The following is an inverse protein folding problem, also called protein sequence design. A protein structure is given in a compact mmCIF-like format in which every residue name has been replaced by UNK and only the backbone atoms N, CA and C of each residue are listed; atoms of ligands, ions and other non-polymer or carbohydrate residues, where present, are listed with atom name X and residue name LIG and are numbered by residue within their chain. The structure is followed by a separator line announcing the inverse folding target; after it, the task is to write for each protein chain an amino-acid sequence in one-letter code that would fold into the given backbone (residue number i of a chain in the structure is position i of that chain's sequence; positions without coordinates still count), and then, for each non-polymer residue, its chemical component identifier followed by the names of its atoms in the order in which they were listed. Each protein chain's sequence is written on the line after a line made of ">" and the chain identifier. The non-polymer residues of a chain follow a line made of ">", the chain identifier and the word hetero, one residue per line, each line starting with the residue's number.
data_IF_440291268549
#
_entry.id   IF_440291268549
#
_cell.length_a   1.000
_cell.length_b   1.000
_cell.length_c   1.000
_cell.angle_alpha   90.00
_cell.angle_beta   90.00
_cell.angle_gamma   90.00
#
_symmetry.space_group_name_H-M   'P 1'
#
loop_
_entity.id
_entity.type
_entity.pdbx_description
1 polymer ?
#
# COMPACT_ATOMS: atom_id res chain seq x y z
N UNK A 1 17.14 -9.55 -28.75
CA UNK A 1 17.39 -8.41 -28.03
C UNK A 1 17.10 -7.76 -26.72
N UNK A 2 17.77 -7.04 -26.09
CA UNK A 2 17.38 -6.69 -24.87
C UNK A 2 16.17 -5.51 -24.46
N UNK A 3 15.09 -5.80 -23.77
CA UNK A 3 13.88 -5.06 -23.21
C UNK A 3 14.40 -3.49 -22.79
N UNK A 4 14.60 -2.44 -23.58
CA UNK A 4 14.88 -0.78 -23.05
C UNK A 4 14.07 -0.86 -21.89
N UNK A 5 12.99 -1.18 -21.85
CA UNK A 5 11.99 -1.10 -21.16
C UNK A 5 12.04 -1.59 -20.07
N UNK A 6 13.20 -2.73 -19.25
CA UNK A 6 13.37 -3.21 -18.54
C UNK A 6 14.49 -2.40 -18.39
N UNK A 7 15.69 -2.53 -18.93
CA UNK A 7 16.70 -1.43 -18.57
C UNK A 7 16.62 -0.07 -18.09
N UNK A 8 15.54 0.63 -18.58
CA UNK A 8 15.24 1.82 -18.06
C UNK A 8 14.31 1.98 -16.62
N UNK A 9 13.57 0.87 -16.50
CA UNK A 9 13.24 -0.14 -15.24
C UNK A 9 14.07 0.02 -14.16
N UNK A 10 15.34 -1.15 -14.20
CA UNK A 10 16.52 -1.38 -13.62
C UNK A 10 17.47 0.19 -13.21
N UNK A 11 17.64 0.77 -14.21
CA UNK A 11 18.38 1.98 -13.55
C UNK A 11 17.87 2.94 -13.42
N UNK A 12 16.08 3.28 -13.57
CA UNK A 12 15.52 4.40 -12.67
C UNK A 12 15.44 3.57 -11.20
N UNK A 13 16.59 3.98 -10.40
CA UNK A 13 16.75 3.92 -8.85
C UNK A 13 15.58 4.18 -8.47
N UNK A 14 14.57 3.31 -7.39
CA UNK A 14 13.63 3.88 -6.68
C UNK A 14 14.74 4.72 -5.49
N UNK A 15 14.17 5.83 -5.56
CA UNK A 15 15.00 6.85 -4.62
C UNK A 15 14.85 6.33 -3.06
N UNK A 16 13.61 5.84 -2.70
CA UNK A 16 13.45 4.52 -1.53
C UNK A 16 15.09 4.23 -1.01
N UNK A 17 14.70 3.15 -2.01
CA UNK A 17 16.04 2.14 -1.95
C UNK A 17 17.60 2.77 -2.29
N UNK A 18 17.57 4.11 -2.95
CA UNK A 18 19.14 4.56 -2.91
C UNK A 18 19.10 5.32 -1.48
N UNK A 19 18.04 6.59 -0.96
CA UNK A 19 18.15 6.66 0.55
C UNK A 19 18.35 5.95 1.42
N UNK A 20 17.83 4.42 1.39
CA UNK A 20 18.18 3.51 2.56
C UNK A 20 19.46 2.98 2.40
N UNK A 21 20.00 2.85 0.65
CA UNK A 21 21.45 2.67 1.41
C UNK A 21 22.39 3.16 1.42
N UNK A 22 22.18 4.76 1.01
CA UNK A 22 22.93 5.90 1.86
C UNK A 22 23.08 5.42 3.46
N UNK A 23 21.73 5.40 4.07
CA UNK A 23 21.64 5.60 5.01
C UNK A 23 22.57 3.99 5.86
N UNK A 24 22.20 3.35 5.35
CA UNK A 24 23.35 2.01 5.82
C UNK A 24 24.69 2.49 5.54
N UNK A 25 25.21 3.04 4.49
CA UNK A 25 26.56 2.91 4.49
C UNK A 25 27.63 4.83 5.58
N UNK A 26 26.38 5.34 5.57
CA UNK A 26 26.17 6.92 6.96
C UNK A 26 26.05 5.82 8.52
N UNK A 27 25.48 4.81 8.33
CA UNK A 27 25.48 4.35 9.73
C UNK A 27 26.56 3.70 10.07
N UNK A 28 27.41 3.05 8.90
CA UNK A 28 28.63 2.47 9.37
C UNK A 28 29.76 3.45 9.58
N UNK A 29 29.54 4.64 9.32
CA UNK A 29 30.37 5.71 9.73
C UNK A 29 30.36 6.66 10.89
N UNK A 30 28.52 6.75 10.96
CA UNK A 30 28.57 7.82 12.50
C UNK A 30 27.74 6.82 13.70
N UNK A 31 27.76 5.71 13.53
CA UNK A 31 26.57 4.85 14.24
C UNK A 31 25.50 4.74 13.97
N UNK A 32 24.64 3.20 13.66
CA UNK A 32 23.51 3.82 13.17
C UNK A 32 21.93 4.35 14.36
N UNK A 33 22.94 4.96 15.40
CA UNK A 33 21.97 5.23 16.50
C UNK A 33 21.79 7.06 16.25
N UNK A 34 22.41 7.17 15.25
CA UNK A 34 22.99 8.54 14.93
C UNK A 34 22.19 9.09 13.55
N UNK A 35 21.68 7.89 12.71
CA UNK A 35 21.11 7.90 11.24
C UNK A 35 19.50 8.02 11.67
N UNK A 36 18.95 9.09 11.29
CA UNK A 36 17.39 8.96 11.32
C UNK A 36 17.10 8.34 9.82
N UNK A 37 16.67 7.04 9.77
CA UNK A 37 15.77 6.81 8.37
C UNK A 37 14.82 6.37 8.25
N UNK A 38 13.85 7.60 7.97
CA UNK A 38 12.50 6.88 7.66
C UNK A 38 11.85 6.55 6.42
N UNK A 39 13.08 6.92 5.30
CA UNK A 39 12.89 6.21 3.86
C UNK A 39 11.81 5.20 3.82
N UNK A 40 12.16 3.81 4.97
CA UNK A 40 11.79 2.80 4.08
C UNK A 40 10.37 2.51 5.29
N UNK A 41 9.21 2.13 5.28
CA UNK A 41 8.05 1.53 5.70
C UNK A 41 7.85 0.12 6.40
N UNK A 42 8.98 -0.33 6.70
CA UNK A 42 9.26 -1.76 7.42
C UNK A 42 8.85 -1.86 8.69
N UNK A 43 8.16 -2.45 8.86
CA UNK A 43 7.53 -2.54 10.40
C UNK A 43 8.45 -3.37 11.57
N UNK A 44 8.38 -2.53 12.90
CA UNK A 44 9.00 -2.13 13.67
C UNK A 44 8.90 -2.74 14.73
N UNK A 45 7.56 -3.40 14.78
CA UNK A 45 6.86 -3.66 15.72
C UNK A 45 6.83 -5.56 15.63
N UNK A 46 6.87 -6.67 16.46
CA UNK A 46 6.72 -7.76 16.89
C UNK A 46 5.77 -8.77 16.08
N UNK A 47 5.19 -9.83 15.06
CA UNK A 47 4.27 -10.39 14.69
C UNK A 47 3.92 -10.66 15.91
N UNK A 48 1.86 -10.80 16.22
CA UNK A 48 1.40 -10.98 17.04
C UNK A 48 1.64 -12.51 17.47
N UNK A 49 1.52 -13.11 18.79
CA UNK A 49 2.20 -14.08 19.08
C UNK A 49 1.77 -15.51 18.53
N UNK A 50 0.52 -15.24 17.83
CA UNK A 50 -0.75 -16.24 17.29
C UNK A 50 -0.03 -16.36 15.78
N UNK A 51 1.00 -16.12 15.40
CA UNK A 51 2.13 -16.18 14.08
C UNK A 51 2.82 -17.76 14.53
N UNK A 52 3.49 -17.01 15.38
CA UNK A 52 4.99 -18.16 15.94
C UNK A 52 4.37 -19.53 16.75
N UNK A 53 3.25 -19.31 17.24
CA UNK A 53 2.02 -20.85 17.54
C UNK A 53 1.95 -21.09 16.52
N UNK A 54 1.36 -20.56 15.72
CA UNK A 54 0.75 -21.29 14.12
C UNK A 54 1.87 -21.74 13.57
N UNK A 55 3.26 -21.56 13.37
CA UNK A 55 4.13 -22.06 12.76
C UNK A 55 4.68 -23.13 13.58
N UNK A 56 4.99 -23.29 14.63
CA UNK A 56 5.56 -24.05 15.94
C UNK A 56 4.83 -25.21 15.95
N UNK A 57 3.24 -25.25 15.77
CA UNK A 57 2.33 -26.07 15.82
C UNK A 57 2.20 -26.65 14.01
N UNK A 58 2.19 -26.31 13.16
CA UNK A 58 2.04 -26.79 11.74
C UNK A 58 3.38 -27.58 11.56
N UNK A 59 4.67 -27.02 11.87
CA UNK A 59 5.46 -27.90 12.19
C UNK A 59 6.01 -29.26 12.65
N UNK A 60 5.22 -29.46 13.75
CA UNK A 60 5.22 -30.43 14.59
C UNK A 60 3.68 -31.23 14.07
N UNK A 61 2.69 -31.04 13.64
CA UNK A 61 1.59 -31.88 13.53
C UNK A 61 1.45 -31.98 11.80
N UNK A 62 1.81 -31.41 10.84
CA UNK A 62 1.46 -31.35 9.61
C UNK A 62 3.05 -32.20 9.06
N UNK A 63 2.46 -33.22 8.14
CA UNK A 63 3.62 -34.41 7.62
C UNK A 63 4.68 -33.28 6.90
N UNK A 64 6.12 -33.16 7.16
CA UNK A 64 6.74 -32.24 6.08
C UNK A 64 6.83 -32.61 4.67
N UNK A 65 6.33 -33.60 4.06
CA UNK A 65 5.94 -34.21 2.44
C UNK A 65 4.81 -33.18 2.57
N UNK A 66 3.56 -33.03 3.15
CA UNK A 66 2.12 -32.12 2.67
C UNK A 66 2.74 -30.52 3.10
N UNK A 67 3.86 -30.26 4.15
CA UNK A 67 3.73 -28.82 4.49
C UNK A 67 4.27 -27.95 3.35
N UNK A 68 5.45 -28.79 2.96
CA UNK A 68 6.14 -28.24 2.01
C UNK A 68 6.04 -28.62 0.56
N UNK A 69 4.37 -28.90 0.63
CA UNK A 69 4.32 -29.25 -1.08
C UNK A 69 3.91 -27.90 -2.10
N UNK A 70 4.04 -28.31 -3.13
CA UNK A 70 3.42 -27.08 -4.02
C UNK A 70 1.64 -26.97 -3.14
N UNK A 71 1.57 -25.35 -3.43
CA UNK A 71 0.02 -25.02 -3.26
C UNK A 71 -0.87 -25.04 -4.56
N UNK A 72 -1.91 -25.24 -4.64
CA UNK A 72 -2.98 -25.43 -6.25
C UNK A 72 -2.15 -23.89 -6.26
N UNK A 73 -2.60 -23.37 -7.97
CA UNK A 73 -2.22 -21.89 -8.35
C UNK A 73 -2.55 -20.83 -7.22
N UNK A 74 -3.79 -20.88 -7.20
CA UNK A 74 -5.20 -19.77 -6.23
C UNK A 74 -4.91 -20.20 -4.73
N UNK A 75 -3.95 -20.84 -4.24
CA UNK A 75 -3.93 -21.10 -3.09
C UNK A 75 -4.63 -22.24 -2.66
N UNK A 76 -3.85 -22.61 -1.30
CA UNK A 76 -4.91 -23.87 -0.98
C UNK A 76 -6.44 -23.65 -0.43
N UNK A 77 -7.40 -24.69 -0.81
CA UNK A 77 -9.00 -24.37 -0.91
C UNK A 77 -9.50 -24.33 1.01
N UNK A 78 -8.82 -24.90 1.60
CA UNK A 78 -9.37 -24.47 3.32
C UNK A 78 -8.60 -22.80 3.68
N UNK A 79 -7.04 -22.31 2.96
CA UNK A 79 -7.03 -21.15 3.26
C UNK A 79 -7.89 -20.26 2.68
N UNK A 80 -8.25 -20.44 1.56
CA UNK A 80 -9.36 -19.83 1.28
C UNK A 80 -10.27 -19.72 1.41
N UNK A 81 -11.08 -21.02 1.95
CA UNK A 81 -12.83 -21.36 2.78
C UNK A 81 -12.39 -20.38 4.00
N UNK A 82 -11.63 -20.40 4.44
CA UNK A 82 -11.16 -19.52 6.17
C UNK A 82 -11.34 -17.83 5.23
N UNK A 83 -10.59 -17.48 4.51
CA UNK A 83 -10.78 -16.21 4.14
C UNK A 83 -11.78 -15.45 3.70
N UNK A 84 -12.48 -16.15 2.99
CA UNK A 84 -13.80 -15.60 2.12
C UNK A 84 -14.79 -16.01 3.69
N UNK A 85 -14.36 -17.18 4.50
CA UNK A 85 -15.61 -16.62 5.98
C UNK A 85 -15.56 -15.24 6.75
N UNK A 86 -13.88 -15.07 7.12
CA UNK A 86 -13.59 -14.01 7.34
C UNK A 86 -14.25 -12.87 7.05
N UNK A 87 -14.15 -12.84 5.58
CA UNK A 87 -14.53 -11.52 4.85
C UNK A 87 -16.19 -11.31 5.06
N UNK A 88 -16.53 -12.50 4.35
CA UNK A 88 -18.36 -12.23 4.71
C UNK A 88 -18.63 -12.23 6.09
N UNK A 89 -18.28 -12.83 6.83
CA UNK A 89 -18.04 -12.40 9.04
C UNK A 89 -18.17 -10.95 9.42
N UNK A 90 -16.86 -10.50 8.53
CA UNK A 90 -16.34 -8.92 8.57
C UNK A 90 -17.20 -7.67 8.11
N UNK A 91 -17.57 -8.00 7.02
CA UNK A 91 -17.93 -6.81 5.74
C UNK A 91 -19.51 -7.18 5.32
N UNK A 92 -19.97 -8.47 5.59
CA UNK A 92 -21.59 -8.73 5.44
C UNK A 92 -21.62 -8.96 3.88
N UNK A 93 -20.17 -9.47 3.12
CA UNK A 93 -20.84 -10.06 1.79
C UNK A 93 -20.33 -11.20 1.35
N UNK A 94 -21.69 -11.97 0.98
CA UNK A 94 -21.64 -13.16 0.79
C UNK A 94 -20.17 -13.58 -0.28
N UNK A 95 -18.70 -13.44 0.33
CA UNK A 95 -17.46 -14.18 -0.50
C UNK A 95 -17.76 -15.83 -0.44
N UNK A 96 -16.66 -16.39 -1.50
CA UNK A 96 -16.68 -17.94 -0.84
C UNK A 96 -15.40 -18.42 -1.74
N UNK A 97 -14.54 -19.42 -1.06
CA UNK A 97 -13.34 -19.86 -1.72
C UNK A 97 -12.84 -19.74 -3.16
N UNK A 98 -13.97 -19.70 -4.41
CA UNK A 98 -13.20 -19.62 -5.19
C UNK A 98 -13.28 -18.39 -5.70
N UNK A 99 -13.97 -17.25 -4.75
CA UNK A 99 -13.20 -15.68 -5.04
C UNK A 99 -11.88 -15.15 -4.31
N UNK A 100 -11.17 -15.96 -3.59
CA UNK A 100 -10.23 -15.90 -3.51
C UNK A 100 -9.01 -15.96 -3.99
N UNK A 101 -8.14 -15.38 -4.46
CA UNK A 101 -6.48 -16.35 -5.01
C UNK A 101 -5.71 -15.54 -4.13
N UNK A 102 -4.93 -16.34 -3.40
CA UNK A 102 -3.69 -15.80 -2.64
C UNK A 102 -2.79 -15.16 -3.45
N UNK A 103 -1.97 -14.44 -3.08
CA UNK A 103 -0.38 -13.90 -3.47
C UNK A 103 0.58 -13.51 -2.63
N UNK A 104 1.57 -13.44 -3.49
CA UNK A 104 3.18 -13.07 -2.88
C UNK A 104 2.46 -11.13 -2.38
N UNK A 105 1.88 -11.07 -1.33
CA UNK A 105 1.90 -9.91 -0.89
C UNK A 105 1.22 -8.88 -1.91
N UNK A 106 0.77 -7.85 -1.31
CA UNK A 106 -0.07 -6.89 -2.58
C UNK A 106 0.75 -6.79 -3.64
N UNK A 107 1.80 -6.76 -3.73
CA UNK A 107 2.35 -6.55 -5.12
C UNK A 107 2.03 -7.35 -6.28
N UNK A 108 2.55 -8.49 -6.03
CA UNK A 108 1.53 -9.28 -6.93
C UNK A 108 0.37 -9.69 -7.36
N UNK A 109 -0.28 -9.35 -6.25
CA UNK A 109 -1.86 -8.95 -6.37
C UNK A 109 -2.03 -7.49 -7.33
N UNK A 110 -1.75 -6.76 -6.96
CA UNK A 110 -1.83 -5.52 -8.22
C UNK A 110 -1.22 -5.95 -9.36
N UNK A 111 0.29 -6.55 -9.62
CA UNK A 111 0.92 -6.97 -10.63
C UNK A 111 -0.11 -7.91 -11.74
N UNK A 112 -0.76 -8.93 -10.89
CA UNK A 112 -1.82 -9.88 -11.69
C UNK A 112 -3.54 -9.04 -11.81
N UNK A 113 -3.95 -8.33 -11.20
CA UNK A 113 -5.15 -7.73 -11.43
C UNK A 113 -4.58 -6.32 -12.59
N UNK A 114 -3.78 -5.89 -12.61
CA UNK A 114 -3.19 -4.53 -14.00
C UNK A 114 -3.05 -5.86 -15.27
N UNK A 115 -2.58 -6.70 -15.27
CA UNK A 115 -2.42 -7.72 -16.15
C UNK A 115 -3.57 -8.54 -16.84
N UNK A 116 -4.31 -8.11 -15.96
CA UNK A 116 -5.96 -9.06 -15.99
C UNK A 116 -6.98 -8.20 -16.56
N UNK A 117 -6.96 -6.74 -16.49
CA UNK A 117 -7.53 -5.79 -16.13
C UNK A 117 -7.57 -4.91 -17.29
N UNK A 118 -5.94 -5.04 -17.79
CA UNK A 118 -5.63 -4.10 -18.80
C UNK A 118 -5.14 -4.77 -20.09
N UNK A 119 -4.91 -3.99 -21.07
CA UNK A 119 -4.20 -4.23 -22.12
C UNK A 119 -3.54 -2.79 -22.87
N UNK A 120 -3.08 -3.45 -24.48
CA UNK A 120 -2.33 -2.28 -24.61
C UNK A 120 -3.37 -1.09 -25.32
N UNK A 121 -2.86 0.28 -24.66
CA UNK A 121 -3.86 1.33 -25.07
C UNK A 121 -5.19 1.68 -23.90
N UNK A 122 -4.91 0.60 -23.11
CA UNK A 122 -5.75 0.83 -22.20
C UNK A 122 -5.71 2.01 -21.14
N UNK A 123 -5.70 2.92 -20.09
CA UNK A 123 -5.87 3.87 -19.06
C UNK A 123 -6.13 2.93 -17.60
N UNK A 124 -4.81 3.70 -16.81
CA UNK A 124 -4.91 3.11 -15.42
C UNK A 124 -5.19 4.41 -14.66
N UNK A 125 -5.98 4.74 -13.73
CA UNK A 125 -6.34 6.05 -12.88
C UNK A 125 -5.53 5.74 -11.79
N UNK A 126 -4.08 6.48 -11.51
CA UNK A 126 -3.87 6.87 -9.68
C UNK A 126 -4.27 8.16 -9.35
N UNK A 127 -4.45 8.31 -8.10
CA UNK A 127 -4.72 9.47 -7.31
C UNK A 127 -3.45 9.88 -6.30
N UNK A 128 -3.14 10.92 -7.06
CA UNK A 128 -1.54 11.35 -6.12
C UNK A 128 -1.85 12.10 -4.62
N UNK A 129 -1.17 11.77 -3.92
CA UNK A 129 0.14 11.26 -3.85
C UNK A 129 -0.42 9.15 -4.35
N UNK A 130 0.92 8.82 -4.98
CA UNK A 130 0.53 7.68 -5.01
C UNK A 130 1.80 6.25 -4.99
N UNK A 131 1.72 5.15 -4.87
CA UNK A 131 2.85 4.05 -4.53
C UNK A 131 3.57 4.34 -5.78
N UNK A 132 4.72 4.35 -6.27
CA UNK A 132 5.02 4.40 -7.53
C UNK A 132 4.99 3.27 -8.27
N UNK A 133 4.84 2.14 -7.76
CA UNK A 133 5.05 1.01 -8.25
C UNK A 133 3.63 0.54 -9.86
N UNK A 134 2.48 1.28 -9.19
CA UNK A 134 1.42 1.06 -9.68
C UNK A 134 1.68 1.86 -11.22
N UNK A 135 2.23 2.75 -11.69
CA UNK A 135 2.78 3.09 -12.98
C UNK A 135 3.90 1.67 -13.66
N UNK A 136 4.58 1.18 -13.16
CA UNK A 136 5.30 0.39 -13.42
C UNK A 136 4.20 -1.38 -13.64
N UNK A 137 3.66 -1.59 -12.97
CA UNK A 137 2.49 -2.49 -13.27
C UNK A 137 1.64 -2.07 -14.19
N UNK A 138 1.19 -1.07 -14.37
CA UNK A 138 -0.10 -0.63 -15.43
C UNK A 138 1.11 -0.40 -17.09
N UNK A 139 2.24 -0.12 -17.14
CA UNK A 139 2.77 0.20 -18.00
C UNK A 139 3.40 -1.35 -18.39
N UNK A 140 3.83 -2.44 -17.42
CA UNK A 140 4.04 -4.10 -17.82
C UNK A 140 2.93 -4.61 -18.15
N UNK A 141 1.45 -4.13 -18.43
CA UNK A 141 0.39 -4.63 -18.77
C UNK A 141 0.31 -4.25 -20.25
N UNK A 142 1.25 -3.10 -20.53
CA UNK A 142 0.71 -2.35 -22.03
C UNK A 142 0.08 -1.23 -22.08
N UNK A 143 -0.45 -1.06 -20.91
CA UNK A 143 -1.73 0.55 -20.74
C UNK A 143 -0.62 1.67 -20.37
N UNK A 144 -0.81 2.58 -19.93
CA UNK A 144 -0.70 3.66 -19.64
C UNK A 144 -1.43 4.34 -18.32
N UNK A 145 -0.48 4.73 -17.43
CA UNK A 145 -1.23 5.76 -16.34
C UNK A 145 -1.62 7.00 -16.07
N UNK A 146 -3.06 7.96 -15.84
CA UNK A 146 -3.28 8.83 -15.76
C UNK A 146 -3.22 9.12 -14.08
N UNK A 147 -2.43 10.72 -13.79
CA UNK A 147 -2.72 10.62 -12.62
C UNK A 147 -3.83 11.63 -12.06
N UNK A 148 -4.72 11.62 -11.23
CA UNK A 148 -5.26 12.89 -10.89
C UNK A 148 -4.54 13.50 -9.48
N UNK A 149 -4.58 14.35 -9.31
CA UNK A 149 -4.51 14.98 -7.72
C UNK A 149 -5.46 14.77 -7.14
N UNK A 150 -5.18 14.36 -5.95
CA UNK A 150 -5.65 14.87 -4.88
C UNK A 150 -6.25 16.37 -4.44
N UNK A 151 -6.72 16.26 -3.59
CA UNK A 151 -6.69 18.24 -3.26
C UNK A 151 -5.64 18.56 -2.07
N UNK A 152 -5.24 19.28 -2.50
CA UNK A 152 -3.77 19.67 -1.47
C UNK A 152 -4.35 20.07 -0.20
N UNK A 153 -3.09 19.75 0.79
CA UNK A 153 -3.23 19.71 2.01
C UNK A 153 -4.09 18.82 2.83
N UNK A 154 -5.27 18.78 2.44
CA UNK A 154 -6.33 17.39 2.62
C UNK A 154 -5.71 16.18 2.11
N UNK A 155 -5.99 16.16 1.26
CA UNK A 155 -5.22 14.80 0.60
C UNK A 155 -6.73 14.04 -0.01
N UNK A 156 -8.15 14.88 -0.10
CA UNK A 156 -9.05 14.18 -0.28
C UNK A 156 -9.42 13.80 -1.61
N UNK A 157 -10.46 13.10 -2.07
CA UNK A 157 -10.83 13.04 -3.76
C UNK A 157 -10.60 14.51 -4.39
N UNK A 158 -10.59 14.46 -5.45
CA UNK A 158 -11.02 15.24 -6.26
C UNK A 158 -11.49 15.00 -7.68
N UNK A 159 -12.67 14.46 -7.35
CA UNK A 159 -13.67 13.73 -8.09
C UNK A 159 -14.15 14.84 -9.34
N UNK A 160 -14.18 15.96 -9.38
CA UNK A 160 -14.41 17.02 -10.81
C UNK A 160 -12.92 16.67 -12.00
N UNK A 161 -11.96 16.65 -10.81
CA UNK A 161 -10.39 16.30 -11.34
C UNK A 161 -10.85 15.17 -12.31
N UNK A 162 -11.14 14.01 -11.73
CA UNK A 162 -11.67 12.50 -11.93
C UNK A 162 -12.42 12.36 -13.08
N UNK A 163 -13.28 13.30 -12.55
CA UNK A 163 -14.78 13.19 -13.70
C UNK A 163 -13.89 13.77 -15.16
N UNK A 164 -12.92 14.46 -15.38
CA UNK A 164 -12.36 14.96 -16.35
C UNK A 164 -11.40 14.03 -16.64
N UNK A 165 -10.82 13.39 -15.75
CA UNK A 165 -9.29 12.04 -16.23
C UNK A 165 -10.39 11.15 -17.01
N UNK A 166 -11.22 11.06 -16.03
CA UNK A 166 -12.33 9.25 -17.45
C UNK A 166 -12.38 9.45 -18.29
N UNK A 167 -11.69 8.62 -19.33
CA UNK A 167 -12.31 8.25 -20.68
C UNK A 167 -12.61 7.34 -21.29
N UNK A 168 -12.72 6.77 -22.29
CA UNK A 168 -13.61 5.73 -22.98
C UNK A 168 -12.59 4.41 -22.77
N UNK A 169 -10.91 4.90 -22.38
CA UNK A 169 -9.72 4.16 -22.32
C UNK A 169 -9.36 3.80 -21.07
N UNK A 170 -10.24 4.02 -20.04
CA UNK A 170 -10.27 4.00 -18.98
C UNK A 170 -10.72 2.65 -18.08
N UNK A 171 -9.93 1.37 -17.63
CA UNK A 171 -10.20 0.32 -17.62
C UNK A 171 -10.41 0.10 -15.98
N UNK A 172 -9.38 0.83 -15.38
CA UNK A 172 -9.67 0.36 -14.04
C UNK A 172 -8.29 1.66 -13.37
N UNK A 173 -9.09 1.69 -11.91
CA UNK A 173 -8.38 2.85 -10.87
C UNK A 173 -7.86 1.64 -10.49
N UNK A 174 -6.50 2.32 -9.32
CA UNK A 174 -6.21 2.05 -8.13
C UNK A 174 -5.91 3.11 -6.92
N UNK A 175 -6.80 2.77 -6.32
CA UNK A 175 -7.31 2.88 -4.88
C UNK A 175 -6.52 2.87 -3.43
N UNK A 176 -5.40 3.05 -2.75
CA UNK A 176 -5.35 2.68 -1.67
C UNK A 176 -5.20 3.66 -0.56
N UNK A 177 -6.62 3.30 0.46
CA UNK A 177 -6.60 3.68 1.20
C UNK A 177 -6.37 2.68 2.62
N UNK A 178 -6.53 2.95 3.66
CA UNK A 178 -5.91 4.20 4.22
C UNK A 178 -3.93 4.43 3.26
N UNK A 179 -3.62 5.65 3.10
CA UNK A 179 -3.19 5.92 1.93
C UNK A 179 -1.47 5.32 1.94
N UNK A 180 -0.79 5.54 1.53
CA UNK A 180 0.87 5.48 1.30
C UNK A 180 1.10 6.69 0.19
N UNK A 181 1.54 7.83 0.36
CA UNK A 181 2.50 8.52 1.73
C UNK A 181 1.12 9.17 3.13
N UNK A 182 0.47 9.24 2.16
CA UNK A 182 -0.20 10.45 3.12
C UNK A 182 -1.07 10.17 4.60
N UNK A 183 -1.07 8.82 4.80
CA UNK A 183 -2.08 8.20 5.65
C UNK A 183 -3.27 8.39 6.02
N UNK A 184 -3.84 9.37 4.69
CA UNK A 184 -4.97 10.02 4.46
C UNK A 184 -5.88 8.77 4.96
N UNK A 185 -7.74 8.59 5.56
CA UNK A 185 -8.74 7.33 5.21
C UNK A 185 -9.66 8.31 4.16
N UNK A 186 -9.59 7.44 2.78
CA UNK A 186 -10.92 7.98 2.21
C UNK A 186 -12.74 7.53 2.65
N UNK A 187 -12.95 8.74 2.95
CA UNK A 187 -14.18 8.30 3.80
C UNK A 187 -15.48 7.61 2.83
N UNK A 188 -16.26 7.24 3.91
CA UNK A 188 -17.53 6.53 2.93
C UNK A 188 -18.16 7.72 1.82
N UNK A 189 -18.74 8.56 2.32
CA UNK A 189 -19.06 9.73 1.30
C UNK A 189 -18.41 10.29 -0.02
N UNK A 190 -17.15 10.03 0.02
CA UNK A 190 -16.21 10.15 -1.06
C UNK A 190 -16.49 8.92 -1.58
N UNK A 191 -16.06 7.82 -1.51
CA UNK A 191 -16.22 6.45 -1.77
C UNK A 191 -17.76 6.00 -2.65
N UNK A 192 -18.61 6.74 -2.29
CA UNK A 192 -20.23 6.51 -2.77
C UNK A 192 -20.13 7.77 -3.88
N UNK A 193 -19.72 8.73 -3.73
CA UNK A 193 -19.76 9.68 -4.92
C UNK A 193 -18.24 9.10 -6.00
N UNK A 194 -17.47 8.71 -6.05
CA UNK A 194 -16.68 7.65 -6.72
C UNK A 194 -17.95 6.79 -7.25
N UNK A 195 -18.47 5.93 -6.44
CA UNK A 195 -18.89 4.66 -7.26
C UNK A 195 -19.73 5.18 -7.94
N UNK A 196 -20.53 6.51 -7.57
CA UNK A 196 -21.76 6.90 -8.53
C UNK A 196 -21.05 7.56 -9.96
N UNK A 197 -20.14 8.40 -9.20
CA UNK A 197 -19.54 9.14 -10.49
C UNK A 197 -18.74 7.59 -12.05
N UNK A 198 -18.36 7.14 -11.41
CA UNK A 198 -18.15 5.57 -12.50
C UNK A 198 -19.08 4.88 -12.63
N UNK A 199 -20.45 4.49 -11.84
CA UNK A 199 -21.26 4.11 -12.68
C UNK A 199 -21.89 5.05 -14.04
N UNK A 200 -21.79 6.41 -13.64
CA UNK A 200 -22.00 7.34 -14.90
C UNK A 200 -21.20 7.00 -16.53
N UNK A 201 -19.86 7.04 -15.70
CA UNK A 201 -18.88 6.53 -17.02
C UNK A 201 -18.94 5.24 -17.55
N UNK A 202 -19.17 4.51 -16.71
CA UNK A 202 -19.55 3.05 -17.29
C UNK A 202 -20.81 2.92 -18.26
N UNK A 203 -22.36 3.76 -17.88
CA UNK A 203 -23.26 3.35 -18.79
C UNK A 203 -22.92 4.22 -20.10
N UNK A 204 -22.11 5.83 -19.71
CA UNK A 204 -21.76 6.25 -21.17
C UNK A 204 -21.00 5.61 -21.90
N UNK A 205 -19.59 4.72 -21.67
CA UNK A 205 -18.36 4.22 -22.39
C UNK A 205 -19.06 3.00 -22.47
N UNK A 206 -19.70 2.01 -22.05
CA UNK A 206 -20.61 0.48 -22.31
C UNK A 206 -19.81 -0.41 -22.48
N UNK A 207 -18.72 -0.17 -20.76
CA UNK A 207 -17.43 -1.12 -20.25
C UNK A 207 -17.64 -0.86 -18.89
N UNK A 208 -17.26 -2.13 -18.42
CA UNK A 208 -16.98 -1.61 -16.99
C UNK A 208 -15.81 -1.13 -16.26
N UNK A 209 -15.68 -0.50 -15.63
CA UNK A 209 -14.61 -0.02 -14.75
C UNK A 209 -13.68 -0.68 -13.59
N UNK A 210 -12.75 -0.88 -13.43
CA UNK A 210 -12.89 -1.79 -12.00
C UNK A 210 -11.79 -0.45 -11.47
N UNK A 211 -11.89 -0.96 -9.96
CA UNK A 211 -11.13 -0.30 -8.68
C UNK A 211 -10.13 -1.73 -8.35
N UNK A 212 -9.12 -1.47 -8.14
CA UNK A 212 -8.08 -2.52 -7.34
C UNK A 212 -7.81 -1.61 -5.82
N UNK A 213 -8.46 -1.83 -4.91
CA UNK A 213 -8.62 -1.19 -3.39
C UNK A 213 -7.19 -2.06 -2.68
N UNK A 214 -6.45 -1.36 -2.78
CA UNK A 214 -5.39 -1.60 -2.14
C UNK A 214 -5.33 -1.54 -0.82
N UNK A 215 -5.80 -2.34 -0.06
CA UNK A 215 -5.91 -1.78 1.50
C UNK A 215 -4.76 -2.98 2.70
N UNK A 216 -3.16 -2.82 2.45
CA UNK A 216 -2.43 -3.49 3.16
C UNK A 216 -2.63 -2.77 4.01
N UNK A 217 -2.99 -1.64 4.79
CA UNK A 217 -2.91 -0.62 6.41
C UNK A 217 -4.53 -0.51 6.71
N UNK A 218 -4.98 -1.35 6.23
CA UNK A 218 -6.61 -1.72 6.93
C UNK A 218 -6.68 -1.28 8.24
N UNK A 219 -5.86 -2.00 9.16
CA UNK A 219 -6.38 -2.15 10.46
C UNK A 219 -5.59 -1.45 10.80
N UNK A 220 -4.89 -0.62 10.56
CA UNK A 220 -3.55 0.51 10.84
C UNK A 220 -4.76 1.87 10.84
N UNK A 221 -5.68 2.01 11.40
CA UNK A 221 -6.19 3.34 11.87
C UNK A 221 -5.72 3.42 13.03
N UNK A 222 -6.43 4.91 13.41
CA UNK A 222 -6.16 5.95 14.80
C UNK A 222 -7.38 6.66 15.19
N UNK A 223 -7.75 6.40 16.21
CA UNK A 223 -8.61 7.16 17.32
C UNK A 223 -10.15 6.85 16.49
N UNK A 224 -10.37 5.71 16.33
CA UNK A 224 -11.51 5.32 16.14
C UNK A 224 -11.92 5.58 14.43
N UNK A 225 -11.17 5.86 13.24
CA UNK A 225 -11.45 6.44 12.32
C UNK A 225 -12.04 4.91 11.16
N UNK A 226 -13.07 4.90 10.94
CA UNK A 226 -13.93 3.71 9.85
C UNK A 226 -12.88 3.61 8.36
N UNK A 227 -12.42 2.51 7.87
CA UNK A 227 -12.18 2.35 6.59
C UNK A 227 -13.36 1.55 5.82
N UNK A 228 -14.23 2.34 5.38
CA UNK A 228 -15.08 1.63 4.34
C UNK A 228 -14.84 0.64 3.66
N UNK A 229 -15.32 -0.43 3.38
CA UNK A 229 -15.32 -1.63 2.56
C UNK A 229 -15.61 -0.95 1.36
N UNK A 230 -14.69 -0.70 0.33
CA UNK A 230 -15.18 -0.34 -0.84
C UNK A 230 -15.74 -1.26 -2.03
N UNK A 231 -15.58 -2.84 -1.63
CA UNK A 231 -16.44 -3.47 -2.59
C UNK A 231 -17.73 -3.73 -2.39
N UNK A 232 -18.20 -3.60 -0.71
CA UNK A 232 -19.92 -3.58 -0.89
C UNK A 232 -20.17 -1.85 -1.22
N UNK A 233 -19.72 -0.98 -1.43
CA UNK A 233 -20.12 0.20 -1.95
C UNK A 233 -20.11 0.07 -3.75
N UNK A 234 -19.12 -0.35 -4.59
CA UNK A 234 -19.27 -0.69 -5.49
C UNK A 234 -18.41 -1.66 -5.84
N UNK A 235 -19.21 -2.93 -6.49
CA UNK A 235 -19.01 -4.26 -6.65
C UNK A 235 -17.89 -4.66 -7.51
N UNK A 236 -17.65 -3.59 -9.22
CA UNK A 236 -16.40 -3.79 -9.48
C UNK A 236 -15.06 -3.67 -8.73
N UNK A 237 -15.32 -2.97 -7.41
CA UNK A 237 -13.86 -3.01 -6.53
C UNK A 237 -13.36 -4.59 -6.14
N UNK A 238 -12.07 -4.88 -6.36
CA UNK A 238 -11.34 -6.13 -5.87
C UNK A 238 -10.53 -5.74 -4.63
N UNK A 239 -10.48 -6.46 -3.86
CA UNK A 239 -10.26 -6.30 -2.94
C UNK A 239 -8.81 -6.48 -2.74
N UNK A 240 -7.66 -5.92 -2.50
CA UNK A 240 -6.33 -6.45 -2.54
C UNK A 240 -5.39 -6.42 -1.03
N UNK A 241 -4.99 -7.38 -0.38
CA UNK A 241 -4.65 -7.27 1.21
C UNK A 241 -3.66 -7.79 0.82
N UNK A 242 -2.80 -7.74 2.05
CA UNK A 242 -1.27 -8.26 2.38
C UNK A 242 -1.28 -8.04 4.05
N UNK A 243 -0.49 -9.03 4.72
CA UNK A 243 -0.39 -9.74 5.84
C UNK A 243 0.75 -8.67 6.26
N UNK A 244 1.76 -8.46 5.19
CA UNK A 244 2.99 -7.12 5.39
C UNK A 244 2.51 -6.70 6.47
N UNK A 245 1.83 -5.49 6.89
CA UNK A 245 1.77 -4.84 7.78
C UNK A 245 1.00 -4.89 8.97
N UNK A 246 -0.07 -5.41 9.33
CA UNK A 246 -1.03 -6.24 9.89
C UNK A 246 -0.56 -6.93 10.81
N UNK A 247 -0.09 -7.84 10.17
CA UNK A 247 0.91 -8.88 11.11
C UNK A 247 2.40 -8.88 11.13
N UNK A 248 2.73 -7.50 10.19
CA UNK A 248 4.26 -7.75 10.80
C UNK A 248 4.90 -8.40 10.01
N UNK A 249 4.50 -9.34 8.79
CA UNK A 249 5.29 -9.92 8.40
C UNK A 249 5.76 -9.89 6.64
N UNK A 250 6.18 -8.56 6.83
CA UNK A 250 6.82 -8.07 5.21
C UNK A 250 7.56 -9.08 4.91
N UNK A 251 8.66 -10.36 5.09
CA UNK A 251 9.47 -10.75 4.79
C UNK A 251 8.86 -12.01 4.31
N UNK A 252 7.69 -12.26 4.57
CA UNK A 252 6.85 -14.02 4.20
C UNK A 252 6.24 -14.07 2.99
N UNK A 253 5.72 -12.83 2.63
CA UNK A 253 5.28 -12.37 0.73
C UNK A 253 3.95 -12.93 0.92
N UNK A 254 3.00 -12.90 1.93
CA UNK A 254 1.53 -13.30 1.75
C UNK A 254 0.55 -12.31 1.71
N UNK A 255 -0.36 -12.40 1.10
CA UNK A 255 -1.70 -11.79 0.96
C UNK A 255 -2.88 -12.31 -0.22
N UNK A 256 -3.30 -11.74 -0.52
CA UNK A 256 -4.59 -12.39 -1.63
C UNK A 256 -5.19 -10.90 -2.22
N UNK A 257 -5.98 -11.34 -3.16
CA UNK A 257 -7.33 -10.31 -3.56
C UNK A 257 -8.18 -11.44 -3.60
N UNK A 258 -9.23 -10.61 -3.30
CA UNK A 258 -11.11 -10.96 -3.45
C UNK A 258 -11.85 -10.62 -4.28
N UNK A 259 -12.39 -10.84 -5.15
CA UNK A 259 -13.26 -10.55 -6.53
C UNK A 259 -14.84 -10.41 -5.91
N UNK A 260 -15.03 -9.13 -5.99
CA UNK A 260 -17.06 -9.79 -5.24
C UNK A 260 -17.15 -9.90 -6.03
N UNK A 261 -18.39 -11.04 -5.95
CA UNK A 261 -19.14 -12.24 -6.44
C UNK A 261 -20.43 -11.55 -7.20
N UNK A 262 -20.71 -10.11 -7.08
CA UNK A 262 -21.55 -9.29 -7.88
C UNK A 262 -21.05 -8.07 -8.77
N UNK A 263 -19.64 -8.49 -9.53
CA UNK A 263 -18.75 -7.78 -10.12
C UNK A 263 -19.61 -8.20 -11.14
N UNK A 264 -19.36 -7.10 -12.35
CA UNK A 264 -19.42 -7.06 -13.94
C UNK A 264 -18.80 -8.31 -14.06
N UNK A 265 -18.93 -8.73 -15.41
CA UNK A 265 -18.20 -9.41 -15.86
C UNK A 265 -17.00 -10.91 -15.25
N UNK A 266 -18.24 -10.85 -13.74
CA UNK A 266 -17.33 -11.95 -12.93
C UNK A 266 -16.71 -13.34 -13.35
N UNK A 267 -17.27 -13.99 -14.09
CA UNK A 267 -16.79 -15.61 -14.89
C UNK A 267 -15.45 -14.92 -15.58
N UNK A 268 -15.28 -13.98 -16.69
CA UNK A 268 -14.48 -13.43 -17.27
C UNK A 268 -12.81 -12.82 -16.38
N UNK A 269 -12.89 -12.01 -15.37
CA UNK A 269 -12.60 -11.48 -14.71
C UNK A 269 -11.57 -12.91 -13.93
N UNK A 270 -12.33 -13.50 -13.25
CA UNK A 270 -11.72 -14.53 -12.37
C UNK A 270 -11.00 -15.50 -13.27
N UNK A 271 -11.20 -15.92 -14.89
CA UNK A 271 -10.67 -16.60 -15.61
C UNK A 271 -9.40 -15.92 -15.87
N UNK A 272 -9.34 -14.39 -16.00
CA UNK A 272 -8.32 -13.58 -16.26
C UNK A 272 -7.14 -12.89 -15.29
N UNK A 273 -7.72 -13.48 -14.31
CA UNK A 273 -6.75 -13.36 -12.85
C UNK A 273 -5.90 -14.95 -12.67
N UNK A 274 -6.60 -15.63 -13.02
CA UNK A 274 -5.76 -17.23 -13.00
C UNK A 274 -4.99 -17.01 -14.29
N UNK A 275 -5.35 -16.76 -15.42
CA UNK A 275 -4.23 -16.40 -16.65
C UNK A 275 -3.18 -15.91 -16.24
N UNK A 276 -3.63 -14.67 -15.50
CA UNK A 276 -2.46 -13.48 -15.47
C UNK A 276 -1.23 -14.18 -14.06
N UNK A 277 -2.10 -14.54 -13.65
CA UNK A 277 -1.16 -15.16 -12.05
C UNK A 277 -0.37 -16.31 -12.41
N UNK A 278 -0.31 -17.07 -14.13
CA UNK A 278 0.27 -18.23 -14.25
C UNK A 278 1.18 -17.33 -15.38
N UNK A 279 0.84 -16.75 -15.82
CA UNK A 279 1.63 -16.15 -17.53
C UNK A 279 2.86 -15.14 -16.50
N UNK A 280 2.20 -14.37 -15.16
CA UNK A 280 3.77 -13.55 -14.46
C UNK A 280 4.19 -14.68 -13.31
N UNK A 281 3.74 -16.14 -13.31
CA UNK A 281 4.44 -17.02 -12.79
C UNK A 281 4.24 -16.92 -11.19
N UNK A 282 3.35 -16.11 -10.78
CA UNK A 282 2.95 -15.79 -9.21
C UNK A 282 2.02 -16.39 -8.88
N UNK A 283 2.39 -17.44 -8.83
CA UNK A 283 1.12 -19.07 -8.33
C UNK A 283 1.80 -19.74 -6.75
N UNK A 284 1.29 -20.34 -6.42
CA UNK A 284 1.98 -21.49 -5.62
C UNK A 284 2.61 -20.75 -4.86
N UNK A 285 1.91 -19.58 -3.63
CA UNK A 285 1.85 -18.92 -2.49
C UNK A 285 2.73 -19.82 -1.52
N UNK A 286 3.94 -19.71 -0.71
CA UNK A 286 4.31 -20.55 0.34
C UNK A 286 3.12 -20.83 1.53
N UNK A 287 3.38 -22.31 0.86
CA UNK A 287 2.40 -23.70 1.80
C UNK A 287 2.08 -23.19 3.37
N UNK A 288 3.44 -23.52 3.93
CA UNK A 288 3.66 -22.74 5.58
C UNK A 288 2.59 -21.25 5.82
N UNK A 289 3.23 -20.37 5.04
CA UNK A 289 2.83 -19.32 5.56
C UNK A 289 1.53 -18.89 5.39
N UNK A 290 1.02 -19.45 4.02
CA UNK A 290 -1.25 -19.78 4.05
C UNK A 290 -1.74 -20.04 5.29
N UNK A 291 -0.92 -21.23 5.42
CA UNK A 291 -1.56 -22.03 7.20
C UNK A 291 -1.39 -21.21 8.00
N UNK A 292 -0.66 -20.62 7.90
CA UNK A 292 -0.33 -19.78 9.48
C UNK A 292 -1.27 -18.60 9.38
N UNK A 293 -1.04 -17.39 8.50
CA UNK A 293 -1.76 -16.53 8.44
C UNK A 293 -3.23 -16.69 8.09
N UNK A 294 -4.30 -17.86 8.12
CA UNK A 294 -5.44 -18.68 8.39
C UNK A 294 -5.57 -19.10 9.35
N UNK A 295 -4.44 -19.20 10.42
CA UNK A 295 -5.12 -18.98 12.01
C UNK A 295 -4.83 -17.74 13.06
N UNK A 296 -4.10 -16.86 11.77
CA UNK A 296 -4.33 -15.56 12.47
C UNK A 296 -5.03 -14.00 11.83
N UNK A 297 -6.14 -14.80 11.07
CA UNK A 297 -7.39 -13.90 10.50
C UNK A 297 -8.06 -12.93 11.65
N UNK A 298 -7.65 -11.81 11.16
CA UNK A 298 -8.58 -10.25 12.34
C UNK A 298 -7.61 -10.44 13.73
N UNK A 299 -6.30 -10.44 13.37
CA UNK A 299 -5.40 -10.27 14.43
C UNK A 299 -4.17 -9.54 13.73
N UNK A 300 -3.74 -8.26 14.38
CA UNK A 300 -2.66 -7.76 14.09
C UNK A 300 -1.73 -7.21 15.32
N UNK A 301 -0.37 -7.21 14.64
CA UNK A 301 0.56 -6.23 15.37
C UNK A 301 0.11 -5.33 16.35
N UNK A 302 0.91 -4.96 17.88
CA UNK A 302 0.50 -4.08 18.42
C UNK A 302 0.38 -2.40 18.01
N UNK A 303 -0.90 -2.40 17.49
CA UNK A 303 -0.93 -0.81 16.69
C UNK A 303 -1.17 0.42 17.78
N UNK A 304 -1.13 -0.08 19.08
CA UNK A 304 -0.95 1.30 19.78
C UNK A 304 0.04 1.85 20.04
N UNK A 305 1.42 0.95 19.90
CA UNK A 305 2.59 1.69 19.36
C UNK A 305 2.75 2.57 18.30
N UNK A 306 2.10 2.20 17.11
CA UNK A 306 2.02 2.85 16.01
C UNK A 306 1.39 4.40 16.19
N UNK A 307 0.46 4.38 16.94
CA UNK A 307 -0.33 5.53 17.41
C UNK A 307 0.64 6.25 18.53
N UNK A 308 1.53 5.89 19.31
CA UNK A 308 2.55 6.68 20.14
C UNK A 308 3.22 7.22 19.36
N UNK A 309 3.76 6.83 18.48
CA UNK A 309 4.91 7.33 17.69
C UNK A 309 4.11 8.32 16.81
N UNK A 310 3.09 8.27 16.13
CA UNK A 310 2.38 9.24 15.54
C UNK A 310 2.33 10.66 16.16
N UNK A 311 1.38 10.15 17.37
CA UNK A 311 1.50 11.57 18.15
C UNK A 311 2.58 12.01 18.48
N UNK A 312 3.38 10.67 18.76
CA UNK A 312 5.22 12.19 19.32
C UNK A 312 4.92 12.60 17.79
N UNK A 313 5.53 12.24 17.17
CA UNK A 313 6.14 13.11 15.89
C UNK A 313 5.02 13.72 14.90
N UNK A 314 3.92 13.85 15.20
CA UNK A 314 3.18 14.64 14.17
C UNK A 314 3.08 16.19 15.65
N UNK A 315 3.00 15.43 16.89
CA UNK A 315 3.02 17.13 17.40
C UNK A 315 4.13 17.57 17.43
N UNK A 316 5.12 17.16 17.17
CA UNK A 316 6.83 17.74 17.57
C UNK A 316 7.12 18.80 16.40
N UNK A 317 6.77 17.74 15.10
CA UNK A 317 6.90 18.51 14.07
C UNK A 317 5.88 19.80 13.82
N UNK A 318 4.84 19.50 14.31
CA UNK A 318 3.33 20.94 13.93
C UNK A 318 4.23 22.09 15.06
N UNK A 319 5.27 21.76 16.15
CA UNK A 319 5.21 22.84 16.89
C UNK A 319 6.29 23.09 16.77
N UNK A 320 7.38 22.68 15.96
CA UNK A 320 8.23 22.86 15.32
C UNK A 320 7.98 23.68 13.97
N UNK A 321 6.68 24.34 13.65
CA UNK A 321 6.45 24.86 12.40
C UNK A 321 6.20 24.25 10.96
N UNK A 322 6.52 22.67 10.87
CA UNK A 322 6.47 21.90 9.75
C UNK A 322 4.64 21.64 9.36
N UNK A 323 4.35 22.16 8.53
CA UNK A 323 3.01 21.40 8.18
C UNK A 323 2.86 20.61 7.24
N UNK A 324 1.86 19.31 8.21
CA UNK A 324 1.62 18.22 7.49
C UNK A 324 -0.16 17.88 7.84
N UNK A 325 -0.98 17.06 7.37
CA UNK A 325 -2.16 16.70 7.22
C UNK A 325 -1.84 15.63 8.53
N UNK A 326 -2.75 15.38 9.45
CA UNK A 326 -3.05 14.43 10.39
C UNK A 326 -2.94 13.03 9.99
N UNK A 327 -2.16 12.17 10.10
CA UNK A 327 -2.56 10.93 9.68
C UNK A 327 -3.62 9.64 10.46
N UNK A 328 -4.61 9.88 9.36
CA UNK A 328 -5.66 8.53 10.34
C UNK A 328 -5.68 7.18 10.56
N UNK A 329 -4.47 6.97 9.39
CA UNK A 329 -3.78 5.10 9.88
C UNK A 329 -2.64 5.16 9.03
N UNK A 330 -2.25 4.16 8.45
CA UNK A 330 -0.81 3.73 7.93
C UNK A 330 0.35 4.31 9.02
N UNK A 331 1.63 3.97 8.61
CA UNK A 331 2.31 4.96 9.62
C UNK A 331 3.25 5.99 8.88
N UNK A 332 2.96 6.27 7.90
CA UNK A 332 3.27 7.57 7.38
C UNK A 332 2.91 9.11 7.57
N UNK A 333 3.48 9.95 7.60
CA UNK A 333 3.88 11.51 7.66
C UNK A 333 4.17 12.07 6.55
N UNK A 334 3.16 12.85 5.56
CA UNK A 334 3.16 13.65 4.55
C UNK A 334 3.49 15.11 4.50
N UNK A 335 4.65 15.70 4.66
CA UNK A 335 5.21 16.66 5.50
C UNK A 335 5.28 17.92 4.09
N UNK A 336 4.97 18.94 4.38
CA UNK A 336 5.02 19.84 3.03
C UNK A 336 6.10 20.34 3.18
N UNK A 337 7.05 20.35 1.75
CA UNK A 337 8.42 20.93 2.17
C UNK A 337 8.33 22.33 2.38
N UNK A 338 9.26 22.83 3.44
CA UNK A 338 9.59 24.47 3.38
C UNK A 338 9.89 25.04 2.20
N UNK A 339 10.34 24.47 0.68
CA UNK A 339 10.73 24.97 -0.10
C UNK A 339 9.95 24.33 -1.36
N UNK A 340 9.81 24.39 -2.53
CA UNK A 340 9.38 24.00 -3.56
C UNK A 340 9.80 23.02 -4.31
N UNK A 341 11.01 22.89 -3.89
CA UNK A 341 11.65 21.56 -4.45
C UNK A 341 11.91 20.57 -3.29
N UNK A 342 10.89 19.71 -3.07
CA UNK A 342 10.88 19.05 -2.02
C UNK A 342 12.41 17.67 -1.98
N UNK A 343 13.09 17.76 -3.28
CA UNK A 343 14.08 16.82 -3.13
C UNK A 343 15.29 17.62 -2.66
N UNK A 344 15.25 18.84 -3.08
CA UNK A 344 16.19 19.73 -2.18
C UNK A 344 16.01 20.13 -0.85
N UNK A 345 14.90 19.62 0.00
CA UNK A 345 14.77 19.69 1.15
C UNK A 345 15.21 18.31 1.78
N UNK A 346 14.93 17.55 0.98
CA UNK A 346 15.69 15.67 2.07
C UNK A 346 16.80 15.82 1.43
N UNK A 347 17.42 16.46 0.59
CA UNK A 347 18.83 16.66 0.48
C UNK A 347 19.48 17.69 1.77
N UNK A 348 18.62 18.27 1.78
CA UNK A 348 19.42 19.35 3.36
C UNK A 348 19.25 18.74 4.50
N UNK A 349 17.85 17.55 4.32
CA UNK A 349 17.44 16.73 5.51
C UNK A 349 19.02 15.84 5.80
N UNK A 350 19.12 15.47 5.14
CA UNK A 350 20.51 14.38 5.16
C UNK A 350 21.89 15.12 5.75
N UNK A 351 22.12 16.48 5.57
CA UNK A 351 22.87 17.22 6.27
C UNK A 351 23.00 17.11 7.94
N UNK A 352 21.54 17.27 8.01
CA UNK A 352 21.22 16.74 9.60
C UNK A 352 20.81 15.11 9.92
N UNK A 353 21.99 13.86 9.49
CA UNK A 353 21.49 12.87 9.19
C UNK A 353 19.83 11.95 8.87
N UNK A 354 19.05 12.87 9.52
CA UNK A 354 17.05 12.34 8.63
C UNK A 354 17.29 12.62 7.10
N UNK A 355 16.74 11.01 6.72
CA UNK A 355 16.47 10.53 5.49
C UNK A 355 14.53 10.59 5.27
N UNK A 356 14.50 11.19 4.41
CA UNK A 356 13.38 11.26 3.87
C UNK A 356 12.87 11.05 2.80
N UNK A 357 12.09 10.93 1.92
CA UNK A 357 11.42 9.95 0.36
C UNK A 357 10.48 11.53 -0.06
N UNK A 358 11.23 12.11 -1.05
CA UNK A 358 10.38 13.12 -1.72
C UNK A 358 9.27 12.85 -2.31
N UNK A 359 7.96 13.70 -2.58
CA UNK A 359 6.95 13.52 -2.70
C UNK A 359 6.45 13.58 -4.14
N UNK A 360 7.79 14.08 -4.63
CA UNK A 360 7.99 14.12 -6.85
C UNK A 360 7.90 12.48 -6.53
N UNK A 361 8.18 11.64 -5.88
CA UNK A 361 8.50 10.21 -6.47
C UNK A 361 7.08 9.56 -6.14
N UNK A 362 6.11 10.19 -5.73
CA UNK A 362 4.94 9.89 -5.44
C UNK A 362 3.65 11.01 -6.22
N UNK A 363 4.43 11.43 -7.29
CA UNK A 363 3.65 12.35 -7.69
C UNK A 363 3.06 13.21 -7.64
N UNK A 364 3.76 13.67 -6.49
CA UNK A 364 3.21 14.89 -5.05
C UNK A 364 4.08 15.92 -5.29
N UNK A 365 4.58 16.95 -5.78
CA UNK A 365 5.88 17.63 -5.63
C UNK A 365 5.45 18.13 -4.45
N UNK A 366 6.27 19.41 -3.74
CA UNK A 366 6.52 19.60 -2.47
C UNK A 366 6.29 19.19 -1.71
N UNK A 367 6.18 18.36 -1.02
CA UNK A 367 6.38 17.29 -0.02
C UNK A 367 7.35 16.34 0.13
N UNK A 368 7.58 15.55 1.16
CA UNK A 368 8.37 14.56 1.75
C UNK A 368 7.63 13.56 2.89
N UNK A 369 7.41 12.33 2.07
CA UNK A 369 7.34 11.37 2.98
C UNK A 369 8.34 10.74 4.70
N UNK A 370 7.78 11.37 5.74
CA UNK A 370 8.23 9.98 7.20
C UNK A 370 7.56 9.17 7.41
N UNK A 371 7.86 7.80 7.62
CA UNK A 371 7.90 6.77 7.77
C UNK A 371 8.37 6.77 9.39
N UNK A 372 6.87 6.48 9.99
CA UNK A 372 6.86 6.82 11.79
C UNK A 372 6.98 5.08 12.08
N UNK A 373 6.80 3.99 11.83
CA UNK A 373 7.24 3.11 11.85
C UNK A 373 8.65 2.18 12.06
N UNK A 374 9.37 3.10 13.26
CA UNK A 374 10.49 2.89 14.22
C UNK A 374 10.30 2.79 15.47
N UNK A 375 11.67 2.50 15.66
CA UNK A 375 11.69 2.22 17.53
C UNK A 375 11.43 3.87 17.99
N UNK A 376 10.61 3.38 18.96
CA UNK A 376 10.18 5.10 19.47
C UNK A 376 11.41 5.99 19.67
N UNK A 377 12.46 5.37 20.28
CA UNK A 377 13.89 6.21 20.61
C UNK A 377 14.61 6.49 19.51
N UNK A 378 14.33 6.25 18.45
CA UNK A 378 14.91 6.37 16.73
C UNK A 378 13.56 8.15 17.05
N UNK A 379 12.93 8.00 17.24
CA UNK A 379 12.18 9.09 16.77
C UNK A 379 12.09 10.43 17.85
N UNK A 380 12.28 10.09 18.88
CA UNK A 380 13.34 10.60 20.39
C UNK A 380 14.28 11.77 20.00
N UNK A 381 15.18 10.87 19.38
CA UNK A 381 16.24 10.96 19.25
C UNK A 381 16.33 11.67 17.83
N UNK A 382 16.08 12.02 17.05
CA UNK A 382 15.58 12.62 15.82
C UNK A 382 15.43 14.11 15.73
N UNK A 383 14.31 14.00 17.59
CA UNK A 383 13.97 15.57 17.46
C UNK A 383 14.54 17.04 17.28
N UNK A 384 16.08 16.67 17.74
CA UNK A 384 16.95 17.66 17.79
C UNK A 384 17.47 17.80 16.41
N UNK A 385 17.65 17.09 15.77
CA UNK A 385 18.29 17.03 14.51
C UNK A 385 16.90 18.03 13.45
N UNK A 386 15.21 17.37 13.22
CA UNK A 386 14.69 18.10 13.10
C UNK A 386 13.94 19.59 13.56
N UNK A 387 14.27 19.85 14.79
CA UNK A 387 14.82 21.54 15.02
C UNK A 387 15.59 21.92 14.35
N UNK A 388 17.02 21.51 14.34
CA UNK A 388 17.58 22.08 13.81
C UNK A 388 17.53 22.70 12.17
N UNK A 389 17.14 21.46 11.45
CA UNK A 389 16.33 21.45 9.93
C UNK A 389 15.55 22.52 10.07
N UNK A 390 14.61 22.72 10.86
CA UNK A 390 13.21 23.99 10.70
C UNK A 390 14.15 25.12 11.23
N UNK A 391 14.95 25.65 12.12
CA UNK A 391 15.52 26.62 12.06
C UNK A 391 16.46 27.09 11.01
N UNK A 392 16.67 26.01 10.39
CA UNK A 392 18.01 26.47 9.11
C UNK A 392 16.57 27.02 8.06
N UNK A 393 15.54 26.83 8.00
CA UNK A 393 14.62 27.37 7.23
C UNK A 393 13.36 28.76 7.92
N UNK A 394 14.13 28.91 8.98
CA UNK A 394 13.13 29.75 9.63
C UNK A 394 11.73 29.77 10.25
N UNK A 395 11.64 28.01 10.53
CA UNK A 395 10.53 27.48 11.18
C UNK A 395 10.04 27.97 12.51
N UNK A 396 9.80 28.88 12.94
CA UNK A 396 9.63 28.82 14.51
C UNK A 396 8.00 28.96 15.25
N UNK A 397 7.37 28.34 15.37
CA UNK A 397 6.14 29.07 16.14
C UNK A 397 6.65 29.78 17.61
#
# INVERSE_FOLDING_TARGET
>A
MISKQMIDWGESGCSIREIAAYGERRAAEIGPENVYNFAIGNPSIDPPDCVHAAVERLLRTVPPTQLHAYAPAPGMASVREKVAAYLTDTFGEAYRAQDIYMTDGASSALAILTRALMGPGDEAIVFAPYFPEYAVYAEAAGGSVRVVPCRADTFALDLEALAAAVTEKTALLILNSPNNPSGVVVSRPELEALAALLREKQARYGHPIYIIADEPYRELVYGGVEVPFLPAIYPNAIYCYSYSKTLSLPGERVGFLALHPAMDDYAAVHAAVLGAGRALGYICVSSLFQLAVAECLGQTADISAYAANRELIYGALTDMGYACARPDGAFYLFLKSPEPDARAFCRRAMDYDILLVPGEDFGCPGYARLAYCVARSQLERSLPAFRKLAESYGLSK
#
